data_IF_727457099810
#
_entry.id   IF_727457099810
#
_cell.length_a   1.000
_cell.length_b   1.000
_cell.length_c   1.000
_cell.angle_alpha   90.00
_cell.angle_beta   90.00
_cell.angle_gamma   90.00
#
_symmetry.space_group_name_H-M   'P 1'
#
loop_
_entity.id
_entity.type
_entity.pdbx_description
1 polymer ?
#
# COMPACT_ATOMS: atom_id res chain seq x y z
N UNK A 1 -9.46 6.85 29.82
CA UNK A 1 -8.84 6.76 28.68
C UNK A 1 -8.26 8.12 28.47
N UNK A 2 -6.99 8.55 28.21
CA UNK A 2 -6.64 10.10 27.03
C UNK A 2 -7.43 10.58 26.25
N UNK A 3 -8.01 11.84 26.48
CA UNK A 3 -8.48 12.75 25.99
C UNK A 3 -8.25 12.41 24.53
N UNK A 4 -8.92 12.40 23.60
CA UNK A 4 -8.74 12.59 22.12
C UNK A 4 -8.58 14.05 21.58
N UNK A 5 -7.46 13.83 21.30
CA UNK A 5 -7.08 15.73 20.79
C UNK A 5 -8.39 16.11 19.58
N UNK A 6 -8.73 17.57 19.43
CA UNK A 6 -9.64 18.15 18.74
C UNK A 6 -9.83 17.52 17.34
N UNK A 7 -8.16 17.90 16.66
CA UNK A 7 -8.03 17.46 15.36
C UNK A 7 -8.39 16.04 14.98
N UNK A 8 -7.66 15.09 15.69
CA UNK A 8 -8.31 13.66 15.47
C UNK A 8 -9.59 13.07 15.07
N UNK A 9 -10.57 13.77 16.44
CA UNK A 9 -11.93 13.70 15.62
C UNK A 9 -12.32 14.32 15.32
N UNK A 10 -11.85 15.58 14.42
CA UNK A 10 -12.35 16.41 12.97
C UNK A 10 -12.40 15.25 12.05
N UNK A 11 -10.92 15.25 11.84
CA UNK A 11 -10.12 14.15 10.87
C UNK A 11 -11.55 12.46 10.77
N UNK A 12 -11.18 12.01 11.81
CA UNK A 12 -12.70 10.92 12.41
C UNK A 12 -13.97 11.38 11.92
N UNK A 13 -14.41 12.20 12.10
CA UNK A 13 -15.68 12.75 11.61
C UNK A 13 -16.11 13.45 10.43
N UNK A 14 -15.02 13.42 9.31
CA UNK A 14 -14.73 13.99 8.14
C UNK A 14 -15.42 13.13 7.04
N UNK A 15 -17.05 13.48 6.81
CA UNK A 15 -17.34 12.51 5.70
C UNK A 15 -16.61 12.15 4.93
N UNK A 16 -16.34 11.00 4.93
CA UNK A 16 -15.99 10.13 3.48
C UNK A 16 -16.24 10.36 2.25
N UNK A 17 -15.23 10.41 1.19
CA UNK A 17 -16.02 11.16 -0.26
C UNK A 17 -16.31 10.18 -0.95
N UNK A 18 -17.33 10.21 -1.67
CA UNK A 18 -17.73 9.33 -2.25
C UNK A 18 -17.60 9.43 -3.85
N UNK A 19 -17.25 8.35 -4.46
CA UNK A 19 -16.56 8.17 -6.20
C UNK A 19 -18.25 7.92 -6.75
N UNK A 20 -18.17 8.71 -7.71
CA UNK A 20 -19.51 8.43 -8.86
C UNK A 20 -19.10 8.09 -9.58
N UNK A 21 -19.06 6.36 -10.00
CA UNK A 21 -18.38 5.62 -11.05
C UNK A 21 -19.19 6.08 -12.09
N UNK A 22 -20.56 6.61 -11.97
CA UNK A 22 -21.32 6.84 -13.60
C UNK A 22 -20.17 7.72 -14.64
N UNK A 23 -19.65 8.98 -13.95
CA UNK A 23 -18.78 9.95 -14.82
C UNK A 23 -17.68 10.29 -13.92
N UNK A 24 -17.40 9.52 -12.86
CA UNK A 24 -15.78 9.94 -12.37
C UNK A 24 -14.87 8.72 -12.52
N UNK A 25 -13.73 8.64 -12.76
CA UNK A 25 -12.65 7.85 -12.67
C UNK A 25 -11.81 8.28 -11.33
N UNK A 26 -11.23 6.48 -11.34
CA UNK A 26 -10.08 6.19 -10.31
C UNK A 26 -8.57 6.65 -10.56
N UNK A 27 -7.81 6.49 -10.47
CA UNK A 27 -6.55 6.72 -10.23
C UNK A 27 -5.80 6.01 -8.66
N UNK A 28 -4.59 5.43 -9.13
CA UNK A 28 -3.90 5.03 -7.82
C UNK A 28 -2.73 5.06 -8.56
N UNK A 29 -1.53 4.53 -7.23
CA UNK A 29 -0.39 4.34 -7.27
C UNK A 29 0.03 3.16 -7.94
N UNK A 30 -0.42 2.35 -7.78
CA UNK A 30 -0.52 0.92 -8.33
C UNK A 30 -0.92 0.78 -10.31
N UNK A 31 -1.97 1.87 -10.75
CA UNK A 31 -2.07 2.35 -11.85
C UNK A 31 -1.19 3.29 -12.57
N UNK A 32 -0.73 4.36 -12.02
CA UNK A 32 0.75 4.91 -12.37
C UNK A 32 2.08 4.29 -12.90
N UNK A 33 2.11 3.12 -11.83
CA UNK A 33 3.55 2.39 -11.75
C UNK A 33 3.76 1.38 -12.48
N UNK A 34 2.50 0.88 -12.65
CA UNK A 34 2.32 -0.18 -14.15
C UNK A 34 2.26 0.58 -15.77
N UNK A 35 1.21 1.73 -15.24
CA UNK A 35 1.67 2.71 -16.76
C UNK A 35 3.23 3.08 -16.92
N UNK A 36 3.63 3.72 -16.08
CA UNK A 36 5.45 4.11 -16.03
C UNK A 36 5.96 2.72 -16.15
N UNK A 37 5.90 1.47 -16.04
CA UNK A 37 6.83 0.48 -16.19
C UNK A 37 6.03 0.11 -17.77
N UNK A 38 4.74 0.01 -18.21
CA UNK A 38 4.71 -0.17 -19.86
C UNK A 38 3.00 0.25 -19.95
N UNK A 39 2.97 1.37 -20.62
CA UNK A 39 1.57 1.96 -20.69
C UNK A 39 0.30 0.70 -21.54
N UNK A 40 1.28 -0.07 -22.35
CA UNK A 40 0.31 -1.13 -23.12
C UNK A 40 -0.08 -2.26 -21.71
N UNK A 41 0.67 -2.53 -20.99
CA UNK A 41 0.24 -3.16 -19.87
C UNK A 41 -0.84 -2.61 -18.95
N UNK A 42 -0.86 -0.87 -19.21
CA UNK A 42 -2.31 -0.17 -18.06
C UNK A 42 -3.24 -0.57 -18.80
N UNK A 43 -2.82 -0.23 -20.07
CA UNK A 43 -4.04 -0.42 -21.29
C UNK A 43 -5.00 -1.64 -20.96
N UNK A 44 -4.18 -2.27 -21.67
CA UNK A 44 -5.01 -3.81 -21.56
C UNK A 44 -5.39 -4.04 -20.06
N UNK A 45 -5.48 -3.66 -19.13
CA UNK A 45 -5.51 -4.04 -17.82
C UNK A 45 -6.95 -3.02 -16.84
N UNK A 46 -6.43 -1.96 -17.58
CA UNK A 46 -7.54 -0.68 -16.72
C UNK A 46 -8.79 0.15 -18.33
N UNK A 47 -7.65 -0.17 -19.58
CA UNK A 47 -8.51 1.11 -20.50
C UNK A 47 -9.62 -0.42 -21.08
N UNK A 48 -9.10 -1.27 -21.46
CA UNK A 48 -9.48 -2.65 -22.95
C UNK A 48 -10.32 -3.42 -22.25
N UNK A 49 -10.00 -3.36 -20.42
CA UNK A 49 -10.81 -4.95 -19.70
C UNK A 49 -10.53 -6.07 -19.89
N UNK A 50 -9.22 -6.32 -20.61
CA UNK A 50 -8.34 -7.62 -20.33
C UNK A 50 -7.50 -8.22 -19.32
N UNK A 51 -8.52 -8.05 -18.33
CA UNK A 51 -7.57 -8.45 -16.59
C UNK A 51 -7.48 -9.89 -16.25
N UNK A 52 -6.15 -9.87 -17.23
CA UNK A 52 -5.69 -11.06 -16.72
C UNK A 52 -5.31 -11.22 -14.85
N UNK A 53 -5.55 -12.57 -14.84
CA UNK A 53 -5.22 -12.27 -13.07
C UNK A 53 -4.39 -13.55 -12.94
N UNK A 54 -3.69 -13.04 -11.93
CA UNK A 54 -2.89 -14.17 -11.61
C UNK A 54 -2.38 -14.52 -9.87
N UNK A 55 -2.97 -15.43 -9.61
CA UNK A 55 -2.90 -15.20 -7.99
C UNK A 55 -1.78 -15.57 -7.36
N UNK A 56 -0.83 -15.18 -6.35
CA UNK A 56 0.21 -15.35 -5.40
C UNK A 56 0.07 -15.44 -4.24
N UNK A 57 0.05 -16.52 -3.60
CA UNK A 57 0.70 -16.37 -1.98
C UNK A 57 1.00 -15.38 -1.43
N UNK A 58 1.77 -14.69 -1.79
CA UNK A 58 2.89 -13.50 -1.71
C UNK A 58 1.44 -12.02 -0.97
N UNK A 59 0.94 -12.34 -2.12
CA UNK A 59 -0.62 -10.75 -2.00
C UNK A 59 -1.47 -11.93 -1.08
N UNK A 60 -1.94 -12.95 -1.02
CA UNK A 60 -2.84 -13.69 0.29
C UNK A 60 -2.19 -13.23 1.53
N UNK A 61 -0.93 -13.60 1.74
CA UNK A 61 -0.31 -13.37 3.33
C UNK A 61 -0.11 -11.84 3.51
N UNK A 62 0.40 -10.78 2.07
CA UNK A 62 0.34 -9.65 2.63
C UNK A 62 -0.97 -8.85 3.38
N UNK A 63 -1.84 -9.36 2.40
CA UNK A 63 -3.17 -8.84 2.87
C UNK A 63 -3.73 -9.30 4.42
N UNK A 64 -3.63 -10.75 4.70
CA UNK A 64 -4.01 -11.22 5.78
C UNK A 64 -3.15 -10.67 7.29
N UNK A 65 -1.81 -10.42 6.83
CA UNK A 65 -0.75 -9.80 7.89
C UNK A 65 -0.98 -8.65 7.99
N UNK A 66 -1.67 -7.49 7.23
CA UNK A 66 -1.88 -6.32 7.16
C UNK A 66 -3.27 -6.57 8.10
N UNK A 67 -3.94 -6.68 7.77
CA UNK A 67 -5.43 -7.00 8.73
C UNK A 67 -4.99 -7.38 9.84
N UNK A 68 -4.93 -8.79 9.96
CA UNK A 68 -4.26 -9.02 11.68
C UNK A 68 -3.33 -7.81 12.25
N UNK A 69 -2.22 -7.32 11.82
CA UNK A 69 -1.48 -6.24 12.46
C UNK A 69 -2.23 -4.77 12.20
N UNK A 70 -2.90 -4.20 11.80
CA UNK A 70 -3.98 -2.92 11.67
C UNK A 70 -4.70 -3.41 13.17
N UNK A 71 -5.40 -4.42 13.15
CA UNK A 71 -6.85 -4.71 13.81
C UNK A 71 -5.73 -4.55 15.38
N UNK A 72 -4.36 -5.34 15.13
CA UNK A 72 -4.12 -5.71 16.81
C UNK A 72 -3.74 -3.74 17.39
N UNK A 73 -3.14 -2.94 16.47
CA UNK A 73 -3.02 -1.82 16.80
C UNK A 73 -4.09 -0.91 16.75
N UNK A 74 -5.16 -1.20 16.14
CA UNK A 74 -6.44 -0.29 16.21
C UNK A 74 -6.82 -1.06 17.42
N UNK A 75 -6.72 -2.05 17.98
CA UNK A 75 -7.39 -2.44 19.49
C UNK A 75 -6.15 -1.95 20.60
N UNK A 76 -4.81 -2.09 19.96
CA UNK A 76 -3.98 -1.61 21.40
C UNK A 76 -4.21 -0.27 21.60
N UNK A 77 -4.47 1.16 20.57
CA UNK A 77 -5.05 2.51 20.56
C UNK A 77 -6.60 2.70 21.52
N UNK A 78 -7.38 1.82 20.73
CA UNK A 78 -8.66 2.36 21.09
C UNK A 78 -9.27 1.73 22.42
N UNK A 79 -8.26 0.61 22.88
CA UNK A 79 -9.06 0.04 24.35
C UNK A 79 -7.83 -0.09 24.88
N UNK A 80 -6.59 -0.91 24.87
CA UNK A 80 -5.43 -1.00 25.52
C UNK A 80 -4.48 -1.89 25.01
N UNK A 81 -3.08 -1.31 25.45
CA UNK A 81 -2.29 -2.99 24.85
C UNK A 81 -2.45 -4.31 25.62
N UNK A 82 -3.20 -4.26 26.82
CA UNK A 82 -3.64 -5.52 27.57
C UNK A 82 -4.63 -6.01 27.03
N UNK A 83 -5.41 -5.75 26.33
CA UNK A 83 -6.48 -5.62 25.63
C UNK A 83 -6.15 -6.52 24.27
N UNK A 84 -5.26 -5.52 23.36
CA UNK A 84 -4.70 -6.24 22.48
C UNK A 84 -3.79 -7.58 22.60
N UNK A 85 -3.24 -7.60 23.55
CA UNK A 85 -2.36 -9.03 23.81
C UNK A 85 -2.92 -10.10 24.26
N UNK A 86 -4.19 -9.96 25.11
CA UNK A 86 -5.44 -11.00 25.50
C UNK A 86 -6.25 -12.12 23.85
N UNK A 87 -5.97 -10.82 22.77
CA UNK A 87 -6.93 -11.49 21.63
C UNK A 87 -5.72 -12.22 20.80
N UNK A 88 -6.21 -13.59 20.19
CA UNK A 88 -5.43 -14.32 19.32
C UNK A 88 -5.10 -14.02 18.14
N UNK A 89 -4.30 -13.16 18.05
CA UNK A 89 -4.27 -12.39 16.28
C UNK A 89 -3.21 -13.27 15.31
N UNK A 90 -2.78 -14.48 15.69
CA UNK A 90 -2.40 -15.82 15.30
C UNK A 90 -3.62 -16.31 14.49
N UNK A 91 -4.58 -16.71 15.47
CA UNK A 91 -6.24 -17.52 15.26
C UNK A 91 -6.41 -16.70 14.05
N UNK A 92 -6.53 -15.29 14.45
CA UNK A 92 -6.79 -14.41 13.21
C UNK A 92 -6.35 -14.27 11.97
N UNK A 93 -5.18 -13.84 11.90
CA UNK A 93 -4.05 -14.45 10.85
C UNK A 93 -4.79 -15.99 10.12
N UNK A 94 -4.62 -16.72 10.79
CA UNK A 94 -5.09 -18.02 9.89
C UNK A 94 -6.43 -17.76 9.51
N UNK A 95 -7.22 -16.93 9.80
CA UNK A 95 -8.37 -17.30 9.52
C UNK A 95 -8.78 -16.46 7.94
N UNK A 96 -7.50 -14.98 8.14
CA UNK A 96 -7.56 -14.06 7.04
C UNK A 96 -6.98 -14.67 5.94
N UNK A 97 -5.91 -15.93 5.83
CA UNK A 97 -5.04 -16.38 5.24
C UNK A 97 -6.32 -17.60 4.59
N UNK A 98 -7.08 -18.11 5.12
CA UNK A 98 -7.77 -18.95 4.59
C UNK A 98 -8.50 -18.21 3.50
N UNK A 99 -9.33 -17.42 4.37
CA UNK A 99 -10.42 -16.49 3.42
C UNK A 99 -9.76 -16.00 2.62
N UNK A 100 -9.16 -15.51 2.12
CA UNK A 100 -8.18 -14.66 0.80
C UNK A 100 -7.54 -15.77 0.02
N UNK A 101 -7.38 -17.00 0.45
CA UNK A 101 -6.60 -17.99 -0.09
C UNK A 101 -7.81 -18.69 -0.92
N UNK A 102 -9.11 -18.82 -0.67
CA UNK A 102 -10.20 -19.27 -0.83
C UNK A 102 -10.44 -18.40 -2.01
N UNK A 103 -10.69 -16.84 -1.74
CA UNK A 103 -11.13 -15.86 -2.84
C UNK A 103 -9.83 -16.33 -4.17
N UNK A 104 -9.48 -16.18 -3.74
CA UNK A 104 -7.76 -16.12 -4.57
C UNK A 104 -7.89 -17.55 -5.67
N UNK A 105 -8.55 -18.97 -4.87
CA UNK A 105 -9.07 -20.16 -5.73
C UNK A 105 -9.95 -19.96 -6.40
N UNK A 106 -11.18 -19.69 -5.72
CA UNK A 106 -12.56 -19.31 -6.81
C UNK A 106 -12.14 -18.27 -8.00
N UNK A 107 -11.61 -17.37 -7.73
CA UNK A 107 -10.64 -16.67 -9.12
C UNK A 107 -10.07 -17.38 -10.04
N UNK A 108 -9.18 -17.63 -9.62
CA UNK A 108 -8.40 -18.77 -10.14
C UNK A 108 -8.90 -20.51 -10.99
N UNK A 109 -10.42 -20.24 -10.61
CA UNK A 109 -11.28 -21.17 -11.71
C UNK A 109 -10.83 -22.56 -10.74
N UNK A 110 -10.87 -22.35 -9.55
CA UNK A 110 -10.90 -23.56 -8.75
C UNK A 110 -9.51 -24.31 -8.76
N UNK A 111 -8.82 -23.38 -9.50
CA UNK A 111 -6.81 -24.29 -9.21
C UNK A 111 -6.12 -23.73 -8.19
N UNK A 112 -5.12 -24.49 -7.08
CA UNK A 112 -4.49 -24.02 -6.41
C UNK A 112 -3.39 -23.17 -6.87
N UNK A 113 -2.39 -22.66 -6.44
CA UNK A 113 -1.72 -21.99 -6.83
C UNK A 113 -0.43 -21.61 -5.61
N UNK A 114 -0.54 -22.75 -4.89
CA UNK A 114 0.44 -22.82 -3.96
C UNK A 114 0.37 -24.01 -3.12
N UNK A 115 1.16 -24.76 -2.92
CA UNK A 115 1.08 -25.93 -2.04
C UNK A 115 0.75 -25.66 -0.56
N UNK A 116 0.27 -26.96 -0.09
CA UNK A 116 0.40 -26.93 1.61
C UNK A 116 1.24 -26.48 2.43
N UNK A 117 2.71 -27.03 2.03
CA UNK A 117 3.62 -26.40 2.55
C UNK A 117 4.23 -25.36 2.88
N UNK A 118 4.21 -24.29 1.52
CA UNK A 118 4.42 -23.29 1.36
C UNK A 118 3.22 -22.49 2.02
N UNK A 119 1.99 -22.59 1.85
CA UNK A 119 0.77 -21.97 2.72
C UNK A 119 1.19 -22.36 4.43
N UNK A 120 1.74 -23.35 4.82
CA UNK A 120 2.39 -23.52 5.98
C UNK A 120 2.85 -22.66 6.60
N UNK A 121 4.64 -22.65 5.88
CA UNK A 121 5.56 -21.46 5.92
C UNK A 121 5.17 -20.45 6.20
N UNK A 122 4.16 -19.81 5.41
CA UNK A 122 3.98 -18.30 5.24
C UNK A 122 3.08 -18.20 6.23
N UNK A 123 2.45 -19.17 6.74
CA UNK A 123 1.26 -18.76 8.42
C UNK A 123 2.99 -18.47 9.47
N UNK A 124 3.64 -19.55 9.58
CA UNK A 124 4.34 -19.18 10.74
C UNK A 124 5.36 -18.38 10.50
N UNK A 125 6.10 -17.83 9.43
CA UNK A 125 6.21 -16.37 9.09
C UNK A 125 6.00 -15.09 9.79
N UNK A 126 4.10 -15.05 9.50
CA UNK A 126 3.54 -14.53 9.90
C UNK A 126 3.04 -14.38 11.60
N UNK A 127 3.22 -15.54 12.28
CA UNK A 127 2.65 -15.65 13.50
C UNK A 127 4.07 -15.19 14.41
N UNK A 128 5.60 -15.33 13.75
CA UNK A 128 6.54 -14.72 14.14
C UNK A 128 6.84 -13.01 14.02
N UNK A 129 5.69 -12.53 13.20
CA UNK A 129 5.91 -11.32 12.73
C UNK A 129 4.94 -10.37 13.86
N UNK A 130 3.95 -11.22 14.11
CA UNK A 130 3.09 -10.73 15.12
C UNK A 130 3.12 -11.22 16.65
N UNK A 131 3.70 -11.96 17.01
CA UNK A 131 4.77 -12.28 17.87
C UNK A 131 5.69 -11.22 18.06
N UNK A 132 6.52 -11.07 17.08
CA UNK A 132 7.83 -9.58 17.09
C UNK A 132 6.91 -8.67 17.33
N UNK A 133 6.07 -8.30 17.08
CA UNK A 133 4.52 -7.27 17.60
C UNK A 133 4.33 -6.48 18.58
N UNK A 134 4.14 -7.86 19.18
CA UNK A 134 3.11 -8.36 20.75
C UNK A 134 4.70 -8.02 21.05
N UNK A 135 5.91 -8.39 21.23
CA UNK A 135 7.01 -8.15 21.96
C UNK A 135 7.83 -6.54 21.96
N UNK A 136 7.47 -6.10 20.98
CA UNK A 136 8.46 -4.70 20.61
C UNK A 136 7.15 -3.87 20.56
N UNK A 137 6.10 -3.67 20.67
CA UNK A 137 5.24 -2.67 20.31
C UNK A 137 5.27 -0.99 20.78
N UNK A 138 6.11 -1.41 22.24
CA UNK A 138 6.39 -0.42 22.62
C UNK A 138 7.41 0.60 21.88
N UNK A 139 8.15 0.58 21.41
CA UNK A 139 9.53 0.67 20.40
C UNK A 139 8.98 1.35 19.33
N UNK A 140 8.05 0.59 18.32
CA UNK A 140 7.75 1.13 17.21
C UNK A 140 6.22 1.92 16.98
N UNK A 141 4.97 1.18 18.00
CA UNK A 141 3.90 2.52 18.48
C UNK A 141 3.77 2.43 19.89
N UNK A 142 4.76 3.67 20.37
CA UNK A 142 4.06 3.88 21.78
C UNK A 142 2.88 4.92 22.21
N UNK A 143 2.36 4.85 22.81
CA UNK A 143 0.94 5.29 23.52
C UNK A 143 1.09 6.53 24.03
N UNK A 144 2.32 6.80 24.45
CA UNK A 144 2.77 8.15 25.05
C UNK A 144 2.95 9.40 23.81
N UNK A 145 1.91 10.24 24.26
CA UNK A 145 1.56 11.36 23.33
C UNK A 145 1.32 10.84 21.63
N UNK A 146 1.31 9.96 21.50
CA UNK A 146 0.42 9.47 20.21
C UNK A 146 -1.20 8.50 20.53
N UNK A 147 -2.02 9.15 18.66
CA UNK A 147 -3.50 8.59 19.10
C UNK A 147 -3.40 8.13 17.58
N UNK A 148 -4.32 6.65 17.84
CA UNK A 148 -4.28 6.88 16.29
C UNK A 148 -5.45 7.75 15.74
N UNK A 149 -5.36 7.64 14.24
CA UNK A 149 -6.04 8.78 13.81
C UNK A 149 -7.06 7.84 13.07
N UNK A 150 -6.66 6.64 12.27
CA UNK A 150 -7.45 6.09 11.62
C UNK A 150 -6.45 4.63 10.57
N UNK A 151 -7.39 4.05 10.58
CA UNK A 151 -6.84 2.52 10.04
C UNK A 151 -7.20 2.73 8.58
N UNK A 152 -6.56 2.09 7.44
CA UNK A 152 -7.47 2.09 5.98
C UNK A 152 -7.79 3.18 5.69
N UNK A 153 -7.34 4.67 5.95
CA UNK A 153 -8.08 5.99 5.65
C UNK A 153 -7.97 6.42 4.56
N UNK A 154 -9.02 6.59 4.16
CA UNK A 154 -9.43 6.67 2.53
C UNK A 154 -8.91 8.19 1.63
N UNK A 155 -7.82 8.27 1.08
CA UNK A 155 -7.94 9.62 0.35
C UNK A 155 -8.64 9.39 -1.26
N UNK A 156 -9.21 10.56 -1.69
CA UNK A 156 -9.92 11.03 -2.39
C UNK A 156 -9.87 12.38 -3.38
N UNK A 157 -9.01 12.49 -4.00
CA UNK A 157 -8.94 13.94 -4.06
C UNK A 157 -8.65 14.12 -5.79
N UNK A 158 -8.67 15.25 -6.46
CA UNK A 158 -8.59 15.47 -7.81
C UNK A 158 -7.22 15.61 -7.64
N UNK A 159 -6.06 15.25 -8.47
CA UNK A 159 -4.98 15.35 -9.02
C UNK A 159 -4.48 16.80 -9.66
N UNK A 160 -5.67 17.12 -10.48
CA UNK A 160 -5.65 18.09 -11.67
C UNK A 160 -6.46 18.72 -11.31
N UNK A 161 -6.63 20.08 -11.04
CA UNK A 161 -7.93 20.79 -10.75
C UNK A 161 -8.83 21.05 -12.08
N UNK A 162 -8.24 21.39 -13.38
CA UNK A 162 -9.00 21.25 -14.51
C UNK A 162 -9.36 20.22 -14.80
N UNK A 163 -9.31 18.92 -14.63
CA UNK A 163 -9.85 17.41 -14.40
C UNK A 163 -10.18 16.74 -13.26
N UNK A 164 -11.47 17.67 -12.38
CA UNK A 164 -12.26 17.11 -11.46
C UNK A 164 -12.68 15.88 -11.34
N UNK A 165 -13.13 15.19 -12.24
CA UNK A 165 -13.72 13.71 -12.58
C UNK A 165 -12.80 12.82 -12.29
N UNK A 166 -11.22 12.95 -12.69
CA UNK A 166 -10.19 11.81 -12.15
C UNK A 166 -9.82 11.90 -11.16
N UNK A 167 -10.30 11.16 -9.78
CA UNK A 167 -9.60 11.18 -8.58
C UNK A 167 -8.40 10.46 -8.50
N UNK A 168 -7.54 10.69 -7.64
CA UNK A 168 -6.44 10.07 -6.93
C UNK A 168 -7.40 9.31 -5.83
N UNK A 169 -7.08 7.93 -6.03
CA UNK A 169 -7.72 7.20 -4.75
C UNK A 169 -6.56 5.86 -4.12
N UNK A 170 -6.31 6.35 -2.72
CA UNK A 170 -5.25 5.50 -2.09
C UNK A 170 -5.98 5.10 -0.50
N UNK A 171 -5.68 4.35 0.24
CA UNK A 171 -6.00 3.86 1.24
C UNK A 171 -4.42 3.86 1.96
N UNK A 172 -4.67 4.66 3.46
CA UNK A 172 -3.47 4.88 4.63
C UNK A 172 -3.52 3.75 5.29
N UNK A 173 -2.27 3.04 5.27
CA UNK A 173 -2.39 1.25 6.21
C UNK A 173 -2.82 1.85 7.42
N UNK A 174 -2.14 3.39 8.13
CA UNK A 174 -2.13 3.44 9.63
C UNK A 174 -2.04 5.46 9.64
N UNK A 175 -2.47 5.74 10.06
CA UNK A 175 -2.54 7.31 9.98
C UNK A 175 -2.59 7.36 12.27
N UNK A 176 -1.45 8.63 12.13
CA UNK A 176 -1.00 8.60 13.87
C UNK A 176 -0.87 10.00 13.97
N UNK A 177 -1.12 10.50 14.87
CA UNK A 177 -0.73 11.83 15.34
C UNK A 177 -0.24 11.79 16.66
N UNK A 178 0.55 12.87 16.66
CA UNK A 178 1.23 13.21 18.11
C UNK A 178 1.25 14.58 18.72
N UNK A 179 0.28 14.37 19.65
CA UNK A 179 -0.51 15.82 20.39
C UNK A 179 0.66 16.80 20.91
N UNK A 180 1.94 16.38 21.24
CA UNK A 180 3.10 17.04 21.64
C UNK A 180 3.94 17.06 21.23
N UNK A 181 4.44 17.43 19.49
CA UNK A 181 4.77 17.50 18.40
C UNK A 181 3.94 18.10 17.22
N UNK A 182 2.70 17.96 17.57
CA UNK A 182 1.60 18.45 16.47
C UNK A 182 1.95 18.10 15.21
N UNK A 183 2.00 16.57 15.33
CA UNK A 183 2.66 16.38 13.87
C UNK A 183 1.62 14.62 13.31
N UNK A 184 1.52 14.66 12.24
CA UNK A 184 0.90 13.06 11.71
C UNK A 184 1.90 12.51 11.59
N UNK A 185 1.89 11.35 11.40
CA UNK A 185 2.77 10.25 10.86
C UNK A 185 1.69 9.48 9.94
N UNK A 186 2.16 9.01 8.78
CA UNK A 186 1.67 8.17 7.95
C UNK A 186 2.58 7.13 7.27
N UNK A 187 1.68 5.17 7.88
CA UNK A 187 2.42 4.55 7.98
C UNK A 187 1.99 3.56 7.08
N UNK A 188 2.72 2.99 6.06
CA UNK A 188 2.65 2.27 4.93
C UNK A 188 3.68 0.88 4.91
N UNK A 189 2.70 -0.39 5.28
CA UNK A 189 3.09 -1.55 5.78
C UNK A 189 3.34 -2.32 4.64
N UNK A 190 4.48 -2.80 4.52
CA UNK A 190 4.96 -3.65 3.62
C UNK A 190 5.44 -5.25 3.78
N UNK A 191 5.08 -5.74 3.30
CA UNK A 191 5.79 -6.92 3.63
C UNK A 191 6.73 -7.56 2.28
N UNK A 192 7.74 -8.04 2.96
CA UNK A 192 9.02 -8.87 2.09
C UNK A 192 9.52 -9.86 2.49
N UNK A 193 10.34 -10.78 1.95
CA UNK A 193 10.98 -12.03 2.46
C UNK A 193 12.54 -11.06 2.95
N UNK A 194 13.03 -10.53 2.29
CA UNK A 194 14.38 -9.99 3.17
C UNK A 194 14.55 -8.66 3.66
N UNK A 195 13.58 -8.52 3.49
CA UNK A 195 13.18 -6.77 3.77
C UNK A 195 13.87 -5.93 2.30
N UNK A 196 13.68 -4.94 2.62
CA UNK A 196 14.40 -3.80 1.78
C UNK A 196 16.00 -3.16 1.34
N UNK A 197 16.80 -3.33 0.36
CA UNK A 197 18.53 -3.07 0.33
C UNK A 197 17.82 -1.49 -0.34
N UNK A 198 17.99 -0.62 1.14
CA UNK A 198 17.68 0.67 1.28
C UNK A 198 18.83 1.81 0.14
N UNK A 199 19.70 0.97 -0.23
CA UNK A 199 20.58 1.53 -1.55
C UNK A 199 20.00 1.61 -2.70
N UNK A 200 18.82 1.10 -2.97
CA UNK A 200 18.37 0.83 -4.22
C UNK A 200 16.97 1.61 -4.53
N UNK A 201 16.48 1.26 -3.07
CA UNK A 201 15.43 2.49 -2.73
C UNK A 201 15.31 3.67 -2.63
N UNK A 202 16.22 4.53 -2.02
CA UNK A 202 16.86 5.79 -2.28
C UNK A 202 16.79 5.87 -3.76
N UNK A 203 17.48 5.13 -4.47
CA UNK A 203 17.48 5.66 -5.87
C UNK A 203 16.75 5.80 -6.58
N UNK A 204 15.21 5.03 -6.05
CA UNK A 204 14.37 4.16 -7.44
C UNK A 204 13.20 5.81 -6.19
N UNK A 205 13.20 6.63 -7.38
CA UNK A 205 12.05 7.99 -6.76
C UNK A 205 10.40 7.63 -6.94
N UNK A 206 10.31 6.39 -8.18
CA UNK A 206 9.04 6.47 -8.00
C UNK A 206 8.38 5.23 -7.27
N UNK A 207 9.68 4.81 -6.82
CA UNK A 207 8.95 3.95 -5.41
C UNK A 207 8.61 4.63 -4.10
N UNK A 208 9.46 6.11 -3.95
CA UNK A 208 8.75 6.81 -3.09
C UNK A 208 7.68 7.14 -3.14
N UNK A 209 7.02 8.13 -4.07
CA UNK A 209 6.42 8.46 -4.88
C UNK A 209 4.39 8.29 -3.94
N UNK A 210 4.55 6.86 -4.06
CA UNK A 210 3.47 6.12 -2.99
C UNK A 210 2.88 7.30 -1.72
N UNK A 211 4.41 7.23 -0.83
CA UNK A 211 4.14 7.72 0.08
C UNK A 211 4.03 9.57 0.39
N UNK A 212 4.76 9.93 -0.55
CA UNK A 212 4.85 11.53 -1.21
C UNK A 212 3.66 12.20 -1.28
N UNK A 213 2.76 11.47 -2.27
CA UNK A 213 1.51 11.49 -2.59
C UNK A 213 0.39 11.43 -1.64
N UNK A 214 0.17 9.96 -0.85
CA UNK A 214 -0.48 10.08 0.16
C UNK A 214 -0.60 11.70 1.07
N UNK A 215 1.13 11.31 1.63
CA UNK A 215 1.17 12.90 2.57
C UNK A 215 0.80 14.22 1.52
N UNK A 216 1.12 14.69 0.40
CA UNK A 216 0.06 15.33 -0.38
C UNK A 216 -1.43 15.62 -0.06
N UNK A 217 -2.08 14.60 -0.65
CA UNK A 217 -3.42 14.52 -0.87
C UNK A 217 -4.25 14.15 0.98
N UNK A 218 -3.64 13.81 1.58
CA UNK A 218 -3.97 13.99 3.46
C UNK A 218 -3.89 15.46 3.74
N UNK A 219 -2.94 16.18 3.27
CA UNK A 219 -2.37 17.47 3.72
C UNK A 219 -3.86 18.50 3.11
N UNK A 220 -4.37 18.08 1.97
CA UNK A 220 -4.84 19.04 0.77
C UNK A 220 -6.49 18.49 1.31
N UNK A 221 -6.91 16.89 1.55
CA UNK A 221 -7.67 16.66 1.99
C UNK A 221 -8.42 16.73 3.36
N UNK A 222 -7.82 17.03 4.31
CA UNK A 222 -8.23 17.33 5.91
C UNK A 222 -7.09 19.04 6.06
N UNK A 223 -7.36 19.51 5.29
CA UNK A 223 -6.36 20.99 5.70
C UNK A 223 -5.86 20.80 6.25
N UNK A 224 -4.60 19.82 6.44
CA UNK A 224 -3.36 19.45 7.47
C UNK A 224 -2.69 19.91 6.72
N UNK A 225 -1.56 21.22 7.01
CA UNK A 225 0.12 21.51 7.02
C UNK A 225 0.78 20.28 6.53
N UNK A 226 1.09 20.49 5.33
CA UNK A 226 2.13 19.20 5.00
C UNK A 226 3.46 19.05 5.66
N UNK A 227 3.96 20.22 6.11
CA UNK A 227 5.08 20.24 6.90
C UNK A 227 5.11 19.51 8.40
N UNK A 228 3.43 19.47 8.81
CA UNK A 228 3.16 18.28 10.00
C UNK A 228 3.08 17.01 9.60
N UNK A 229 3.20 17.03 8.52
CA UNK A 229 3.34 15.34 8.37
C UNK A 229 4.61 14.78 7.77
N UNK A 230 4.72 13.56 8.32
CA UNK A 230 5.76 12.19 8.58
C UNK A 230 5.33 11.04 7.46
N UNK A 231 6.31 10.54 6.80
CA UNK A 231 5.74 9.40 6.14
C UNK A 231 6.63 8.60 6.55
N UNK A 232 6.65 6.81 7.01
CA UNK A 232 7.36 5.65 6.79
C UNK A 232 6.66 4.31 6.22
N UNK A 233 7.58 4.00 5.23
CA UNK A 233 7.61 2.66 5.20
C UNK A 233 7.65 1.55 6.63
N UNK A 234 6.82 1.01 6.71
CA UNK A 234 7.13 -0.40 7.91
C UNK A 234 7.46 -1.40 7.35
N UNK A 235 8.65 -1.64 6.91
CA UNK A 235 8.83 -3.23 6.39
C UNK A 235 9.06 -4.52 7.29
N UNK A 236 7.90 -5.33 7.02
CA UNK A 236 8.05 -6.56 7.97
C UNK A 236 8.77 -7.77 7.03
N UNK A 237 9.71 -7.88 7.75
CA UNK A 237 10.70 -9.17 7.37
C UNK A 237 10.17 -10.82 7.78
N UNK A 238 9.85 -11.54 6.61
CA UNK A 238 9.30 -12.60 6.87
C UNK A 238 10.50 -13.73 6.98
N UNK A 239 11.89 -13.98 6.59
CA UNK A 239 13.04 -14.45 6.81
C UNK A 239 13.92 -12.97 7.62
N UNK A 240 14.71 -13.55 8.75
CA UNK A 240 15.55 -12.97 8.87
C UNK A 240 16.59 -13.48 9.67
N UNK A 241 17.62 -13.41 9.45
CA UNK A 241 18.82 -13.79 9.82
C UNK A 241 19.09 -13.53 11.22
N UNK A 242 18.87 -14.14 12.10
CA UNK A 242 19.03 -14.22 13.63
C UNK A 242 20.68 -14.70 14.19
N UNK A 243 21.26 -15.49 13.28
CA UNK A 243 23.09 -15.71 14.25
C UNK A 243 23.57 -15.10 13.70
N UNK A 244 24.64 -15.02 14.66
CA UNK A 244 25.92 -13.98 14.44
C UNK A 244 25.89 -12.79 15.00
N UNK A 245 27.03 -12.04 14.94
CA UNK A 245 27.34 -10.73 15.37
C UNK A 245 26.16 -9.44 15.21
N UNK A 246 26.07 -9.19 14.57
CA UNK A 246 24.77 -8.33 13.92
C UNK A 246 23.45 -8.98 13.24
N UNK A 247 22.80 -9.33 13.86
CA UNK A 247 21.17 -10.24 14.38
C UNK A 247 20.43 -8.92 13.16
N UNK A 248 19.56 -9.73 12.53
CA UNK A 248 18.83 -8.63 11.72
C UNK A 248 17.02 -8.62 12.77
N UNK A 249 16.89 -7.19 12.69
CA UNK A 249 15.16 -7.08 13.16
C UNK A 249 14.39 -7.34 12.33
N UNK A 250 13.33 -7.48 12.82
CA UNK A 250 12.92 -8.34 12.07
C UNK A 250 11.29 -7.11 11.15
N UNK A 251 11.80 -5.88 11.71
CA UNK A 251 11.22 -4.49 11.37
C UNK A 251 12.18 -3.31 10.97
N UNK A 252 11.83 -2.88 9.43
CA UNK A 252 12.64 -2.07 9.09
C UNK A 252 11.80 -0.88 8.68
N UNK A 253 11.96 0.08 8.98
CA UNK A 253 11.80 1.82 8.67
C UNK A 253 12.83 2.11 8.05
N UNK A 254 11.19 2.89 7.00
CA UNK A 254 12.14 3.85 5.56
C UNK A 254 11.40 5.07 5.53
N UNK A 255 11.86 6.09 5.94
CA UNK A 255 11.44 7.55 5.70
C UNK A 255 11.63 8.26 4.50
N UNK A 256 11.09 8.22 3.04
CA UNK A 256 11.63 8.81 1.96
C UNK A 256 11.85 10.12 2.33
N UNK A 257 12.85 10.99 1.54
CA UNK A 257 12.31 12.59 1.80
C UNK A 257 11.06 13.08 1.15
N UNK A 258 10.55 13.91 1.40
CA UNK A 258 9.05 14.48 1.30
C UNK A 258 8.78 16.12 1.05
N UNK A 259 10.41 16.36 1.08
CA UNK A 259 10.35 18.05 1.02
C UNK A 259 10.11 18.48 -0.66
N UNK A 260 9.19 19.79 -0.96
CA UNK A 260 8.77 20.77 -1.81
C UNK A 260 9.26 19.89 -3.35
N UNK A 261 10.73 19.86 -3.47
CA UNK A 261 10.80 19.19 -4.58
C UNK A 261 10.16 17.88 -5.00
N UNK A 262 10.69 16.99 -4.16
CA UNK A 262 10.10 15.35 -4.46
C UNK A 262 8.54 15.84 -4.31
N UNK A 263 7.55 16.29 -3.56
CA UNK A 263 6.33 17.11 -4.00
C UNK A 263 5.78 17.22 -5.33
N UNK A 264 6.84 18.04 -5.57
CA UNK A 264 6.37 18.54 -6.96
C UNK A 264 6.77 17.61 -8.12
N UNK A 265 7.91 16.77 -8.06
CA UNK A 265 8.21 15.63 -8.82
C UNK A 265 7.10 14.77 -8.60
N UNK A 266 6.83 14.14 -7.94
CA UNK A 266 5.62 13.01 -7.34
C UNK A 266 4.18 13.52 -8.55
N UNK A 267 3.77 14.54 -8.11
CA UNK A 267 3.29 15.76 -8.79
C UNK A 267 2.71 15.69 -9.91
N UNK A 268 3.74 16.26 -10.55
CA UNK A 268 3.99 16.11 -12.06
C UNK A 268 3.99 14.56 -12.70
N UNK A 269 4.13 13.50 -11.95
CA UNK A 269 4.14 12.22 -12.61
C UNK A 269 2.55 11.73 -12.41
N UNK A 270 2.11 11.65 -11.73
CA UNK A 270 1.21 11.78 -11.82
C UNK A 270 -0.21 12.48 -12.58
N UNK A 271 0.30 13.76 -13.18
CA UNK A 271 -0.31 14.57 -13.75
C UNK A 271 0.10 14.47 -15.23
N UNK A 272 1.64 13.80 -15.51
CA UNK A 272 1.62 13.43 -16.76
C UNK A 272 0.70 11.86 -17.07
N UNK A 273 0.84 11.40 -16.09
CA UNK A 273 0.17 9.91 -16.24
C UNK A 273 -1.41 10.37 -16.63
N UNK A 274 -1.88 10.76 -15.76
CA UNK A 274 -3.50 11.65 -16.31
C UNK A 274 -3.40 12.15 -17.61
N UNK A 275 -2.47 12.91 -18.03
CA UNK A 275 -2.60 13.76 -19.16
C UNK A 275 -2.39 12.69 -20.75
N UNK A 276 -1.81 11.36 -20.19
CA UNK A 276 -1.89 10.25 -21.27
C UNK A 276 -2.56 9.59 -21.30
N UNK A 277 -3.17 9.02 -20.26
CA UNK A 277 -4.36 8.28 -20.17
C UNK A 277 -5.85 8.48 -20.20
N UNK A 278 -6.02 10.01 -19.77
CA UNK A 278 -7.25 10.26 -19.65
C UNK A 278 -7.41 11.54 -20.48
N UNK A 279 -9.03 11.64 -21.12
CA UNK A 279 -9.63 13.03 -21.60
C UNK A 279 -10.89 13.03 -20.91
N UNK A 280 -10.81 14.08 -20.16
CA UNK A 280 -11.82 14.49 -19.42
C UNK A 280 -11.86 12.86 -18.15
N UNK A 281 -12.78 12.57 -18.34
CA UNK A 281 -13.29 11.70 -17.36
C UNK A 281 -13.68 9.72 -18.14
N UNK A 282 -12.81 10.39 -18.79
CA UNK A 282 -12.70 8.95 -20.05
C UNK A 282 -11.22 8.54 -20.47
N UNK A 283 -11.34 7.28 -20.95
CA UNK A 283 -9.80 6.93 -21.29
C UNK A 283 -9.38 6.81 -22.32
N UNK A 284 -8.36 7.75 -22.58
CA UNK A 284 -7.63 8.39 -24.14
C UNK A 284 -8.39 6.89 -24.71
N UNK A 285 -8.47 6.84 -26.45
CA UNK A 285 -7.90 6.78 -27.44
C UNK A 285 -6.70 6.28 -28.09
N UNK A 286 -6.10 6.83 -27.52
CA UNK A 286 -4.30 7.13 -28.00
C UNK A 286 -3.76 5.48 -27.75
N UNK A 287 -3.20 5.31 -29.23
CA UNK A 287 -2.60 3.38 -28.96
C UNK A 287 -1.09 4.12 -27.61
N UNK A 288 -1.83 2.86 -27.15
CA UNK A 288 -0.28 2.68 -26.22
C UNK A 288 0.76 1.75 -26.41
N UNK A 289 1.71 2.07 -26.23
CA UNK A 289 2.83 0.91 -26.94
C UNK A 289 3.59 -0.09 -25.56
N UNK A 290 3.83 -1.33 -25.98
CA UNK A 290 4.40 -1.57 -25.12
C UNK A 290 6.28 -1.25 -24.61
N UNK A 291 6.43 -1.40 -23.49
CA UNK A 291 7.59 -0.76 -23.41
C UNK A 291 8.96 -2.31 -22.56
N UNK A 292 9.28 -3.05 -23.42
CA UNK A 292 10.12 -4.06 -23.34
C UNK A 292 11.31 -4.45 -22.50
N UNK A 293 11.32 -4.65 -21.46
CA UNK A 293 12.62 -5.52 -20.84
C UNK A 293 12.35 -6.69 -20.12
N UNK A 294 13.68 -7.18 -19.76
CA UNK A 294 13.52 -8.21 -18.91
C UNK A 294 12.95 -7.94 -17.28
N UNK A 295 12.96 -6.77 -16.84
CA UNK A 295 12.41 -6.23 -15.69
C UNK A 295 10.80 -6.09 -16.20
N UNK A 296 10.57 -5.19 -16.99
CA UNK A 296 8.99 -5.05 -17.20
C UNK A 296 8.33 -6.62 -17.69
N UNK A 297 9.10 -7.11 -18.24
CA UNK A 297 7.94 -8.27 -18.83
C UNK A 297 8.11 -9.87 -17.34
N UNK A 298 8.90 -9.77 -16.89
CA UNK A 298 9.19 -10.89 -15.61
C UNK A 298 7.72 -11.32 -15.43
N UNK A 299 7.14 -10.59 -14.50
CA UNK A 299 5.62 -10.73 -13.93
C UNK A 299 4.60 -10.31 -14.96
N UNK A 300 4.63 -9.59 -16.25
CA UNK A 300 3.81 -9.30 -17.38
C UNK A 300 2.71 -10.58 -17.44
N UNK A 301 1.62 -10.70 -16.72
CA UNK A 301 0.42 -11.57 -17.43
C UNK A 301 0.26 -11.64 -18.65
N UNK A 302 0.71 -10.54 -19.59
CA UNK A 302 0.55 -10.52 -21.43
C UNK A 302 1.40 -10.66 -22.13
N UNK A 303 2.78 -11.47 -21.49
CA UNK A 303 3.91 -11.25 -22.26
C UNK A 303 3.97 -12.20 -22.99
N UNK A 304 3.40 -13.68 -22.91
CA UNK A 304 3.44 -14.85 -24.01
C UNK A 304 2.00 -14.57 -24.97
N UNK A 305 1.29 -13.39 -24.66
CA UNK A 305 -0.07 -13.39 -25.95
C UNK A 305 0.27 -12.55 -26.69
N UNK A 306 0.64 -12.84 -28.21
CA UNK A 306 1.42 -11.91 -29.06
C UNK A 306 0.14 -11.22 -29.42
N UNK A 307 -0.62 -11.41 -29.45
CA UNK A 307 -2.26 -10.76 -30.09
C UNK A 307 -2.11 -9.56 -28.87
N UNK A 308 -2.02 -9.41 -27.66
CA UNK A 308 -2.49 -8.51 -26.65
C UNK A 308 -1.32 -7.60 -26.63
N UNK A 309 -0.06 -8.19 -26.54
CA UNK A 309 1.28 -7.66 -26.42
C UNK A 309 1.39 -6.95 -27.33
N UNK A 310 1.44 -7.40 -28.70
CA UNK A 310 2.35 -6.80 -29.76
C UNK A 310 3.34 -7.72 -30.05
N UNK A 311 4.19 -7.87 -29.13
CA UNK A 311 5.39 -7.93 -29.02
C UNK A 311 6.13 -9.61 -28.82
N UNK A 312 5.12 -10.52 -28.24
CA UNK A 312 5.36 -11.78 -28.03
C UNK A 312 6.78 -11.92 -27.77
N UNK A 313 6.94 -11.37 -26.38
CA UNK A 313 8.36 -11.07 -25.66
C UNK A 313 9.04 -12.43 -25.10
N UNK A 314 10.42 -12.72 -25.98
CA UNK A 314 11.05 -13.74 -25.65
C UNK A 314 12.07 -13.36 -25.21
N UNK A 315 11.82 -13.09 -23.44
CA UNK A 315 13.26 -12.35 -22.74
C UNK A 315 13.53 -13.49 -21.48
#
# INVERSE_FOLDING_TARGET
MAKIPAIVKEIQLTPKREMNYGYQKNISYSQYTMWKKCPKQWALQYRDGHKMYKPSIHTVFGKALHEAFQHYIQTMYETSAAAADREDINEMLKDQLRAHYQDEYKKNKNQHFSSAGELSEFYQDGVEILNYLKKHRGKYFSKRGWHLVGIETPILMPPMKYNPNVLFMGYLDIVMYNEKLDKFKIIDIKTSTNGWKLKYVKDDEDKQFQLILYKKYFAEQFGVPIENIDIEFFITRRKVYEEGDFPQKRFQMYSPPSGKIKTSRATKAIEEFMSECFIENKHTTKEMHPNPSKWNCSFCPYKEDKQLCGLGASF
#
